data_IF_116440003311
#
_entry.id   IF_116440003311
#
_cell.length_a   1.000
_cell.length_b   1.000
_cell.length_c   1.000
_cell.angle_alpha   90.00
_cell.angle_beta   90.00
_cell.angle_gamma   90.00
#
_symmetry.space_group_name_H-M   'P 1'
#
loop_
_entity.id
_entity.type
_entity.pdbx_description
1 polymer ?
#
# COMPACT_ATOMS: atom_id res chain seq x y z
N UNK A 1 -11.26 1.99 -5.27
CA UNK A 1 -11.20 3.64 -6.99
C UNK A 1 -10.01 2.67 -7.72
N UNK A 2 -10.29 2.88 -8.79
CA UNK A 2 -9.14 2.16 -10.02
C UNK A 2 -8.12 3.19 -10.20
N UNK A 3 -6.63 3.01 -10.38
CA UNK A 3 -5.54 3.79 -10.72
C UNK A 3 -4.38 2.74 -11.24
N UNK A 4 -3.23 3.58 -10.73
CA UNK A 4 -2.02 3.06 -11.22
C UNK A 4 -0.78 3.40 -9.92
N UNK A 5 -0.37 2.36 -9.68
CA UNK A 5 0.62 2.77 -8.53
C UNK A 5 1.71 3.16 -9.10
N UNK A 6 2.20 4.51 -8.37
CA UNK A 6 3.50 5.39 -8.67
C UNK A 6 4.59 5.21 -8.24
N UNK A 7 4.95 4.91 -6.71
CA UNK A 7 6.13 4.24 -6.14
C UNK A 7 5.27 3.55 -4.93
N UNK A 8 5.92 2.52 -4.59
CA UNK A 8 5.97 1.65 -2.94
C UNK A 8 7.14 2.16 -2.26
N UNK A 9 6.94 2.30 -0.76
CA UNK A 9 8.04 3.04 -0.19
C UNK A 9 8.13 2.24 0.70
N UNK A 10 7.56 0.90 0.81
CA UNK A 10 7.81 -0.44 1.82
C UNK A 10 7.44 -1.76 1.10
N UNK A 11 8.71 -2.40 1.85
CA UNK A 11 8.77 -3.97 1.65
C UNK A 11 8.06 -4.81 2.75
N UNK A 12 8.19 -6.61 1.91
CA UNK A 12 7.68 -7.49 3.15
C UNK A 12 8.28 -7.77 4.16
N UNK A 13 7.99 -8.06 5.02
CA UNK A 13 8.37 -8.31 6.35
C UNK A 13 8.99 -6.92 7.11
N UNK A 14 8.61 -5.87 6.57
CA UNK A 14 9.24 -4.32 7.03
C UNK A 14 7.74 -4.13 8.02
N UNK A 15 8.23 -3.45 9.43
CA UNK A 15 7.37 -2.83 10.59
C UNK A 15 6.72 -1.48 10.11
N UNK A 16 5.64 -1.46 9.86
CA UNK A 16 4.82 -0.29 10.08
C UNK A 16 3.74 0.29 11.10
N UNK A 17 3.63 1.71 11.36
CA UNK A 17 2.62 2.67 12.08
C UNK A 17 1.60 2.65 11.60
N UNK A 18 1.00 3.25 12.36
CA UNK A 18 -0.19 3.64 11.90
C UNK A 18 -0.19 5.06 11.35
N UNK A 19 -0.38 5.35 10.14
CA UNK A 19 0.06 6.52 9.77
C UNK A 19 0.79 6.60 8.37
N UNK A 20 2.07 5.47 8.72
CA UNK A 20 3.08 5.18 8.43
C UNK A 20 2.98 5.76 6.39
N UNK A 21 3.23 5.45 5.30
CA UNK A 21 3.18 5.52 4.60
C UNK A 21 3.58 4.02 3.43
N UNK A 22 2.77 3.72 2.49
CA UNK A 22 2.88 2.89 2.15
C UNK A 22 3.27 2.50 0.62
N UNK A 23 2.32 3.36 0.06
CA UNK A 23 2.87 3.62 -1.13
C UNK A 23 2.24 5.05 -2.10
N UNK A 24 2.50 5.26 -3.17
CA UNK A 24 1.37 6.22 -4.02
C UNK A 24 1.08 5.68 -5.11
N UNK A 25 -0.42 6.19 -5.00
CA UNK A 25 -0.83 5.53 -6.21
C UNK A 25 -1.44 7.00 -7.49
N UNK A 26 -1.59 7.13 -8.16
CA UNK A 26 -2.31 7.79 -9.39
C UNK A 26 -3.66 7.57 -9.69
N UNK A 27 -4.59 8.47 -9.38
CA UNK A 27 -6.19 8.18 -10.11
C UNK A 27 -6.78 9.62 -10.42
N UNK A 28 -7.32 9.27 -11.94
CA UNK A 28 -7.66 10.95 -12.45
C UNK A 28 -6.66 11.83 -12.75
N UNK A 29 -5.54 11.67 -12.69
CA UNK A 29 -4.45 13.12 -12.55
C UNK A 29 -4.20 13.38 -11.10
N UNK A 30 -4.39 13.03 -10.26
CA UNK A 30 -4.65 12.80 -8.82
C UNK A 30 -3.71 12.22 -8.34
N UNK A 31 -2.23 12.36 -7.69
CA UNK A 31 -1.44 11.39 -6.80
C UNK A 31 -1.97 11.39 -5.53
N UNK A 32 -2.36 10.19 -4.84
CA UNK A 32 -2.42 9.88 -3.05
C UNK A 32 -2.01 9.08 -2.51
N UNK A 33 -1.10 9.30 -1.40
CA UNK A 33 -0.39 8.55 -0.56
C UNK A 33 -1.64 7.50 0.39
N UNK A 34 -1.39 6.32 -0.24
CA UNK A 34 -1.89 5.21 0.59
C UNK A 34 -1.23 5.15 2.45
N UNK A 35 -1.51 5.19 3.12
CA UNK A 35 -1.32 5.15 4.74
C UNK A 35 -1.36 4.07 5.35
N UNK A 36 -0.86 3.23 5.76
CA UNK A 36 -0.76 2.31 7.30
C UNK A 36 -2.39 2.84 7.93
N UNK A 37 -2.95 1.85 8.11
CA UNK A 37 -4.56 2.39 9.36
C UNK A 37 -4.26 2.02 10.55
N UNK A 38 -2.99 0.77 10.65
CA UNK A 38 -2.60 0.55 12.23
C UNK A 38 -1.23 0.38 12.13
N UNK A 39 -1.06 -0.08 13.09
CA UNK A 39 0.67 -0.68 13.50
C UNK A 39 0.33 -2.50 13.02
N UNK A 40 1.91 -2.59 12.26
CA UNK A 40 1.62 -4.07 11.58
C UNK A 40 3.31 -4.34 10.81
N UNK A 41 2.92 -5.47 10.69
CA UNK A 41 4.05 -5.72 9.36
C UNK A 41 4.00 -5.98 7.93
N UNK A 42 4.10 -5.93 6.97
CA UNK A 42 3.86 -5.87 5.31
C UNK A 42 4.31 -7.36 5.19
N UNK A 43 3.04 -7.77 5.39
CA UNK A 43 2.88 -9.43 5.12
C UNK A 43 3.49 -9.48 3.00
N UNK A 44 2.20 -8.63 2.44
CA UNK A 44 2.85 -8.85 1.04
C UNK A 44 2.21 -7.76 0.75
N UNK A 45 2.93 -7.18 -0.93
CA UNK A 45 2.43 -6.43 -1.56
C UNK A 45 1.73 -6.98 -2.95
N UNK A 46 0.63 -6.47 -3.32
CA UNK A 46 0.11 -7.86 -4.39
C UNK A 46 0.24 -6.72 -5.68
N UNK A 47 0.79 -5.71 -5.89
CA UNK A 47 1.03 -4.91 -7.10
C UNK A 47 2.56 -4.41 -7.29
N UNK A 48 3.12 -4.34 -8.74
CA UNK A 48 4.29 -3.94 -8.71
C UNK A 48 3.96 -1.74 -9.17
N UNK A 49 5.18 -1.00 -8.90
CA UNK A 49 5.29 0.21 -9.55
C UNK A 49 4.97 -0.04 -11.29
N UNK A 50 4.16 1.20 -11.26
CA UNK A 50 3.69 1.32 -12.92
C UNK A 50 2.51 -0.20 -13.60
N UNK A 51 2.05 -0.52 -12.51
CA UNK A 51 0.98 -1.70 -12.36
C UNK A 51 -0.42 -0.69 -12.22
N UNK A 52 -1.65 -0.91 -12.77
CA UNK A 52 -2.73 -0.79 -12.90
C UNK A 52 -3.55 -1.38 -11.98
N UNK A 53 -4.69 -0.79 -11.38
CA UNK A 53 -5.55 -1.73 -10.57
C UNK A 53 -6.80 -1.35 -10.66
N UNK A 54 -7.53 -2.23 -10.69
CA UNK A 54 -9.23 -2.09 -10.60
C UNK A 54 -9.82 -1.60 -9.08
N UNK A 55 -10.71 -1.03 -9.27
CA UNK A 55 -11.79 -0.92 -7.86
C UNK A 55 -12.13 -2.31 -6.72
N UNK A 56 -11.77 -1.84 -5.71
CA UNK A 56 -11.36 -2.21 -4.47
C UNK A 56 -10.79 -3.46 -4.45
N UNK A 57 -9.42 -3.10 -5.41
CA UNK A 57 -7.87 -3.95 -5.27
C UNK A 57 -7.44 -3.95 -3.99
N UNK A 58 -6.75 -5.41 -3.46
CA UNK A 58 -5.86 -5.03 -2.16
C UNK A 58 -4.92 -5.03 -2.53
N UNK A 59 -4.16 -3.71 -2.40
CA UNK A 59 -2.74 -3.22 -2.76
C UNK A 59 -1.83 -3.89 -1.84
N UNK A 60 -2.14 -3.66 -0.39
CA UNK A 60 -1.26 -4.07 0.64
C UNK A 60 -1.98 -5.02 1.63
N UNK A 61 -1.16 -6.40 2.08
CA UNK A 61 -1.51 -6.76 3.48
C UNK A 61 -1.01 -7.15 4.63
N UNK A 62 -1.27 -6.37 5.92
CA UNK A 62 -0.53 -5.96 6.49
C UNK A 62 -0.81 -7.54 8.08
N UNK A 63 -0.31 -8.08 8.38
CA UNK A 63 0.02 -8.72 9.31
C UNK A 63 0.09 -8.47 10.73
N UNK A 64 -0.66 -8.55 11.55
CA UNK A 64 -0.56 -8.13 13.36
C UNK A 64 0.80 -8.23 13.96
N UNK A 65 1.49 -7.44 14.36
CA UNK A 65 3.12 -7.71 14.87
C UNK A 65 2.69 -8.19 16.45
N UNK A 66 2.90 -9.69 15.90
CA UNK A 66 2.76 -10.75 17.15
C UNK A 66 2.02 -10.45 18.45
N UNK A 67 1.15 -11.00 18.61
CA UNK A 67 0.17 -11.77 19.63
C UNK A 67 0.45 -12.92 19.45
#
# INVERSE_FOLDING_TARGET
>A
MPGTVVATTVSPGQSVSAGMALMMIESMKLETIIRSPQDGIVDRIHVKEGESFERDAVLVTLSEEGR
#
